data_IF_209618801479
#
_entry.id   IF_209618801479
#
_cell.length_a   1.000
_cell.length_b   1.000
_cell.length_c   1.000
_cell.angle_alpha   90.00
_cell.angle_beta   90.00
_cell.angle_gamma   90.00
#
_symmetry.space_group_name_H-M   'P 1'
#
loop_
_entity.id
_entity.type
_entity.pdbx_description
1 polymer ?
#
# COMPACT_ATOMS: atom_id res chain seq x y z
N UNK A 1 -22.38 12.26 27.99
CA UNK A 1 -21.30 12.78 27.42
C UNK A 1 -19.88 12.31 27.63
N UNK A 2 -19.64 11.45 27.06
CA UNK A 2 -18.39 10.84 27.56
C UNK A 2 -17.54 10.20 26.13
N UNK A 3 -18.27 10.07 24.86
CA UNK A 3 -17.61 9.84 23.70
C UNK A 3 -16.71 10.47 23.22
N UNK A 4 -16.63 11.86 23.48
CA UNK A 4 -15.91 12.51 22.67
C UNK A 4 -14.38 12.75 23.27
N UNK A 5 -13.78 12.69 24.62
CA UNK A 5 -12.51 12.30 24.71
C UNK A 5 -11.56 11.12 24.21
N UNK A 6 -12.48 9.93 24.45
CA UNK A 6 -11.24 8.57 23.35
C UNK A 6 -11.55 8.60 21.69
N UNK A 7 -12.15 9.45 21.01
CA UNK A 7 -11.41 9.46 20.13
C UNK A 7 -10.83 10.57 19.44
N UNK A 8 -10.64 12.10 20.63
CA UNK A 8 -9.12 12.79 20.53
C UNK A 8 -7.84 12.07 21.11
N UNK A 9 -7.65 11.35 21.93
CA UNK A 9 -6.77 10.19 22.33
C UNK A 9 -6.52 9.55 21.16
N UNK A 10 -7.41 8.81 20.37
CA UNK A 10 -7.27 8.02 19.40
C UNK A 10 -6.44 8.50 17.95
N UNK A 11 -6.70 10.12 17.90
CA UNK A 11 -6.28 10.72 16.90
C UNK A 11 -4.77 11.05 17.00
N UNK A 12 -4.43 11.82 18.06
CA UNK A 12 -2.90 11.69 18.72
C UNK A 12 -1.89 10.66 18.34
N UNK A 13 -2.56 9.54 19.21
CA UNK A 13 -2.01 8.07 18.80
C UNK A 13 -1.45 8.45 17.77
N UNK A 14 -2.30 8.43 16.67
CA UNK A 14 -2.06 8.00 15.47
C UNK A 14 -1.35 9.20 14.15
N UNK A 15 -1.62 10.24 14.85
CA UNK A 15 -0.14 11.19 14.74
C UNK A 15 0.69 11.16 14.65
N UNK A 16 0.76 10.76 16.35
CA UNK A 16 2.22 10.15 16.98
C UNK A 16 3.02 9.09 15.78
N UNK A 17 2.11 7.95 15.54
CA UNK A 17 2.44 6.79 14.83
C UNK A 17 2.86 6.57 13.71
N UNK A 18 2.04 8.09 12.52
CA UNK A 18 2.15 8.75 11.31
C UNK A 18 3.88 9.70 11.29
N UNK A 19 3.81 10.30 12.40
CA UNK A 19 4.93 10.95 12.21
C UNK A 19 6.17 9.96 12.15
N UNK A 20 6.33 9.42 13.32
CA UNK A 20 7.56 8.20 13.24
C UNK A 20 7.14 7.26 12.09
N UNK A 21 5.78 7.27 11.68
CA UNK A 21 6.36 5.96 10.18
C UNK A 21 7.09 7.32 9.33
N UNK A 22 6.77 8.30 8.84
CA UNK A 22 7.11 9.23 7.75
C UNK A 22 8.51 9.43 8.38
N UNK A 23 9.00 9.63 9.68
CA UNK A 23 10.28 9.17 10.14
C UNK A 23 11.17 8.64 9.59
N UNK A 24 10.33 7.70 10.02
CA UNK A 24 11.06 5.91 9.87
C UNK A 24 11.33 5.78 8.36
N UNK A 25 10.46 6.17 7.60
CA UNK A 25 10.34 6.14 5.92
C UNK A 25 11.68 7.07 5.38
N UNK A 26 11.42 8.00 5.85
CA UNK A 26 12.53 9.23 5.44
C UNK A 26 13.64 9.26 5.77
N UNK A 27 13.94 8.30 6.97
CA UNK A 27 15.57 7.90 7.52
C UNK A 27 15.70 6.52 6.72
N UNK A 28 15.05 5.36 6.10
CA UNK A 28 15.05 4.45 5.36
C UNK A 28 15.24 4.79 3.51
N UNK A 29 14.45 5.53 3.55
CA UNK A 29 15.35 6.33 2.07
C UNK A 29 16.34 6.76 1.77
N UNK A 30 16.55 7.61 3.04
CA UNK A 30 18.69 7.64 3.37
C UNK A 30 19.70 6.76 3.05
N UNK A 31 18.82 5.77 3.96
CA UNK A 31 19.73 4.63 4.13
C UNK A 31 20.05 3.48 2.73
N UNK A 32 19.02 3.54 2.37
CA UNK A 32 18.92 3.20 0.95
C UNK A 32 19.99 3.50 0.35
N UNK A 33 20.88 2.70 0.46
CA UNK A 33 22.69 2.90 -0.58
C UNK A 33 22.44 3.09 -1.88
N UNK A 34 23.54 3.63 -2.39
CA UNK A 34 23.21 4.03 -4.21
C UNK A 34 23.62 3.55 -5.38
N UNK A 35 23.24 2.11 -5.17
CA UNK A 35 23.08 1.02 -6.06
C UNK A 35 22.74 0.86 -7.76
N UNK A 36 21.68 1.80 -7.53
CA UNK A 36 21.25 1.97 -8.92
C UNK A 36 21.14 3.84 -9.27
N UNK A 37 21.76 4.30 -9.83
CA UNK A 37 21.48 5.46 -10.55
C UNK A 37 20.34 6.22 -10.50
N UNK A 38 19.73 6.49 -9.71
CA UNK A 38 18.39 7.40 -9.88
C UNK A 38 19.30 8.88 -9.51
N UNK A 39 19.47 10.46 -9.94
CA UNK A 39 20.38 11.78 -9.50
C UNK A 39 18.68 11.44 -8.94
N UNK A 40 18.22 11.10 -7.65
CA UNK A 40 17.76 11.84 -6.68
C UNK A 40 18.10 13.33 -5.81
N UNK A 41 17.85 14.40 -6.34
CA UNK A 41 18.22 15.61 -6.36
C UNK A 41 17.75 15.91 -5.33
N UNK A 42 19.01 16.23 -4.30
CA UNK A 42 18.84 15.57 -2.63
C UNK A 42 18.32 16.68 -2.02
N UNK A 43 17.62 17.56 -2.37
CA UNK A 43 16.55 17.68 -0.97
C UNK A 43 15.35 18.67 -1.56
N UNK A 44 15.34 18.80 -2.29
CA UNK A 44 13.49 18.96 -2.74
C UNK A 44 12.32 18.25 -2.67
N UNK A 45 13.05 16.94 -2.99
CA UNK A 45 12.17 15.76 -2.89
C UNK A 45 11.75 15.12 -1.64
N UNK A 46 12.81 15.14 -0.70
CA UNK A 46 11.72 14.65 0.28
C UNK A 46 11.37 15.94 1.00
N UNK A 47 10.86 17.00 1.00
CA UNK A 47 10.21 18.16 1.23
C UNK A 47 8.58 17.80 0.51
N UNK A 48 8.78 17.56 -0.60
CA UNK A 48 7.91 17.20 -1.52
C UNK A 48 7.49 16.09 -1.42
N UNK A 49 7.94 15.02 -0.66
CA UNK A 49 7.20 13.65 -0.52
C UNK A 49 6.65 13.73 0.71
N UNK A 50 6.99 14.66 2.04
CA UNK A 50 6.46 14.70 2.90
C UNK A 50 5.66 15.45 2.87
N UNK A 51 5.44 16.76 1.95
CA UNK A 51 4.43 17.63 1.64
C UNK A 51 3.04 16.68 0.96
N UNK A 52 3.46 16.17 0.18
CA UNK A 52 2.52 15.15 -0.46
C UNK A 52 1.80 13.86 0.24
N UNK A 53 2.75 13.20 0.98
CA UNK A 53 1.92 12.46 2.25
C UNK A 53 1.18 12.69 3.16
N UNK A 54 1.70 14.15 3.65
CA UNK A 54 0.88 15.39 4.81
C UNK A 54 -0.84 15.27 4.12
N UNK A 55 -0.40 15.74 3.01
CA UNK A 55 -1.63 16.21 2.31
C UNK A 55 -2.49 15.25 1.69
N UNK A 56 -2.33 13.89 1.22
CA UNK A 56 -3.29 12.88 1.49
C UNK A 56 -3.73 12.43 2.39
N UNK A 57 -2.62 12.46 3.83
CA UNK A 57 -3.08 12.09 4.91
C UNK A 57 -4.32 13.67 5.35
N UNK A 58 -4.12 14.89 5.08
CA UNK A 58 -5.40 15.82 5.91
C UNK A 58 -6.24 15.72 4.62
N UNK A 59 -6.17 14.73 3.16
CA UNK A 59 -7.52 15.15 2.68
C UNK A 59 -8.06 13.42 3.14
N UNK A 60 -7.36 12.44 3.34
CA UNK A 60 -8.34 11.77 4.31
C UNK A 60 -8.72 11.65 5.49
N UNK A 61 -7.96 12.51 6.05
CA UNK A 61 -8.81 13.05 7.77
C UNK A 61 -10.19 13.55 7.46
N UNK A 62 -10.50 14.20 6.27
CA UNK A 62 -12.04 14.84 6.13
C UNK A 62 -12.56 13.78 5.45
N UNK A 63 -12.31 12.77 5.43
CA UNK A 63 -13.42 11.54 4.59
C UNK A 63 -13.63 10.42 5.99
N UNK A 64 -15.03 10.53 6.12
CA UNK A 64 -15.57 9.92 7.31
C UNK A 64 -15.22 8.12 7.61
N UNK A 65 -14.28 7.59 6.64
CA UNK A 65 -13.50 6.47 6.80
C UNK A 65 -12.99 5.90 7.92
N UNK A 66 -12.82 5.04 8.59
CA UNK A 66 -12.66 4.20 9.48
C UNK A 66 -10.97 4.85 9.99
N UNK A 67 -10.07 4.73 10.92
CA UNK A 67 -8.85 4.91 10.95
C UNK A 67 -7.63 4.09 10.58
N UNK A 68 -8.57 2.59 10.36
CA UNK A 68 -7.85 1.32 10.18
C UNK A 68 -7.30 1.39 8.48
N UNK A 69 -8.68 1.80 8.28
CA UNK A 69 -8.78 2.16 6.51
C UNK A 69 -7.84 3.50 5.63
N UNK A 70 -7.80 4.21 6.95
CA UNK A 70 -6.74 5.36 5.92
C UNK A 70 -5.25 4.86 6.20
N UNK A 71 -4.78 4.30 7.54
CA UNK A 71 -3.40 3.88 7.95
C UNK A 71 -3.03 2.63 6.30
N UNK A 72 -3.87 2.00 6.46
CA UNK A 72 -3.95 0.96 5.06
C UNK A 72 -3.62 1.24 3.53
N UNK A 73 -4.89 2.43 3.20
CA UNK A 73 -3.94 3.47 2.20
C UNK A 73 -2.86 4.04 2.55
N UNK A 74 -2.68 4.23 3.52
CA UNK A 74 -1.56 5.14 3.49
C UNK A 74 -0.33 4.52 3.15
N UNK A 75 0.19 3.13 4.30
CA UNK A 75 0.74 2.37 3.72
C UNK A 75 0.77 1.86 2.38
N UNK A 76 -0.37 1.40 1.70
CA UNK A 76 -0.25 1.37 0.08
C UNK A 76 0.55 2.46 -0.75
N UNK A 77 0.10 3.88 -0.39
CA UNK A 77 0.59 4.83 -1.57
C UNK A 77 1.98 4.35 -1.18
N UNK A 78 2.51 4.47 -0.15
CA UNK A 78 4.47 4.52 0.36
C UNK A 78 4.85 3.15 -0.04
N UNK A 79 4.13 2.37 -0.54
CA UNK A 79 4.26 0.83 -0.76
C UNK A 79 4.87 1.27 -2.45
N UNK A 80 3.83 1.92 -3.21
CA UNK A 80 3.37 1.97 -4.36
C UNK A 80 4.47 2.73 -4.91
N UNK A 81 5.06 3.88 -3.70
CA UNK A 81 6.28 5.34 -4.35
C UNK A 81 7.66 4.18 -4.28
N UNK A 82 7.79 3.14 -3.38
CA UNK A 82 8.98 2.43 -3.76
C UNK A 82 8.65 1.52 -5.07
N UNK A 83 7.13 0.49 -5.08
CA UNK A 83 7.27 -0.25 -6.41
C UNK A 83 7.63 0.66 -7.70
N UNK A 84 7.29 1.77 -8.22
CA UNK A 84 7.39 3.01 -9.09
C UNK A 84 8.95 3.47 -9.39
N UNK A 85 9.72 3.66 -8.04
CA UNK A 85 10.83 4.12 -8.40
C UNK A 85 12.13 2.28 -8.46
N UNK A 86 11.62 1.56 -7.54
CA UNK A 86 12.37 0.20 -7.30
C UNK A 86 11.76 -1.11 -8.02
N UNK A 87 10.84 -0.89 -8.33
CA UNK A 87 10.05 -2.46 -8.72
C UNK A 87 10.82 -3.14 -7.88
N UNK A 88 10.44 -2.93 -6.29
CA UNK A 88 10.64 -4.29 -5.29
C UNK A 88 9.20 -3.38 -4.65
N UNK A 89 8.95 -4.51 -3.61
CA UNK A 89 7.78 -4.46 -2.61
C UNK A 89 8.72 -4.58 -1.26
N UNK A 90 8.57 -3.56 -0.19
CA UNK A 90 9.78 -3.72 0.64
C UNK A 90 8.86 -4.53 1.58
N UNK A 91 9.92 -5.79 2.00
CA UNK A 91 9.51 -6.44 3.12
C UNK A 91 9.12 -5.93 4.47
N UNK A 92 10.13 -5.31 4.67
CA UNK A 92 10.57 -4.65 6.23
C UNK A 92 9.14 -3.78 6.38
N UNK A 93 9.23 -2.55 5.23
CA UNK A 93 8.21 -1.26 5.59
C UNK A 93 6.73 -1.83 5.50
N UNK A 94 6.77 -3.23 5.25
CA UNK A 94 5.39 -3.94 5.04
C UNK A 94 5.01 -4.41 6.49
N UNK A 95 6.06 -5.25 7.03
CA UNK A 95 5.47 -5.74 8.14
C UNK A 95 5.83 -4.45 9.28
N UNK A 96 6.43 -3.56 9.09
CA UNK A 96 6.25 -2.54 10.47
C UNK A 96 4.83 -1.86 9.85
N UNK A 97 4.11 -1.43 9.07
CA UNK A 97 2.63 -1.25 8.68
C UNK A 97 2.13 -2.24 9.14
N UNK A 98 1.83 -3.39 8.82
CA UNK A 98 1.24 -4.60 9.67
C UNK A 98 1.13 -4.80 11.15
N UNK A 99 2.35 -4.58 11.74
CA UNK A 99 2.56 -4.05 12.98
C UNK A 99 1.51 -3.18 13.75
N UNK A 100 2.20 -1.63 13.46
CA UNK A 100 0.93 -0.22 13.24
C UNK A 100 -0.59 -0.93 13.34
N UNK A 101 -1.06 -1.40 12.01
CA UNK A 101 -2.04 -2.37 12.14
C UNK A 101 -3.11 -2.93 12.82
N UNK A 102 -2.02 -4.08 13.45
CA UNK A 102 -2.67 -5.22 14.59
C UNK A 102 -2.58 -4.50 15.57
N UNK A 103 -1.91 -3.70 15.95
CA UNK A 103 -2.39 -2.51 17.44
C UNK A 103 -3.71 -1.73 17.63
N UNK A 104 -3.71 -1.63 16.63
CA UNK A 104 -5.55 -0.90 16.26
C UNK A 104 -6.43 -1.90 15.79
N UNK A 105 -6.44 -2.86 15.90
CA UNK A 105 -7.19 -4.03 14.95
C UNK A 105 -7.04 -5.18 15.86
N UNK A 106 -6.84 -5.46 17.09
CA UNK A 106 -6.77 -6.65 18.06
C UNK A 106 -7.58 -8.13 17.41
N UNK A 107 -8.96 -7.47 16.70
CA UNK A 107 -9.46 -8.53 16.67
C UNK A 107 -9.84 -9.39 15.30
N UNK A 108 -8.58 -10.10 14.95
CA UNK A 108 -8.21 -10.61 13.90
C UNK A 108 -8.45 -12.32 13.28
N UNK A 109 -9.02 -12.80 12.12
CA UNK A 109 -9.33 -13.79 12.28
C UNK A 109 -8.07 -14.16 10.63
N UNK A 110 -7.28 -15.12 11.57
CA UNK A 110 -6.17 -15.67 10.82
C UNK A 110 -6.79 -16.49 10.00
N UNK A 111 -7.74 -17.25 9.91
CA UNK A 111 -7.85 -18.35 8.80
C UNK A 111 -8.52 -17.59 7.49
N UNK A 112 -8.73 -16.32 6.97
CA UNK A 112 -8.88 -15.69 5.95
C UNK A 112 -8.09 -15.68 5.31
N UNK A 113 -6.40 -14.85 5.57
CA UNK A 113 -5.49 -14.66 5.51
C UNK A 113 -4.45 -15.97 5.12
N UNK A 114 -4.55 -16.88 5.73
CA UNK A 114 -4.05 -18.48 5.42
C UNK A 114 -4.84 -18.79 3.85
N UNK A 115 -6.09 -18.78 3.95
CA UNK A 115 -6.58 -19.57 2.67
C UNK A 115 -5.81 -18.58 1.56
N UNK A 116 -5.99 -17.57 1.59
CA UNK A 116 -5.35 -16.29 0.77
C UNK A 116 -4.18 -16.71 0.60
N UNK A 117 -2.85 -17.36 1.22
CA UNK A 117 -1.81 -17.73 1.12
C UNK A 117 -1.74 -19.07 0.65
N UNK A 118 -2.53 -19.67 0.87
CA UNK A 118 -2.01 -21.31 0.14
C UNK A 118 -2.98 -20.93 -1.16
N UNK A 119 -4.05 -20.50 -1.24
CA UNK A 119 -4.59 -20.08 -2.78
C UNK A 119 -3.54 -19.57 -4.00
N UNK A 120 -2.91 -18.25 -3.52
CA UNK A 120 -1.84 -17.76 -4.02
C UNK A 120 -1.01 -18.82 -4.28
N UNK A 121 -0.15 -19.60 -3.52
CA UNK A 121 0.97 -21.05 -3.56
C UNK A 121 0.64 -21.75 -4.16
N UNK A 122 -0.57 -22.00 -4.55
CA UNK A 122 -1.27 -22.97 -5.68
C UNK A 122 -1.20 -22.85 -7.23
N UNK A 123 -1.71 -21.32 -6.95
CA UNK A 123 -1.80 -20.44 -8.54
C UNK A 123 -0.37 -20.33 -8.93
N UNK A 124 0.92 -19.68 -7.77
CA UNK A 124 2.28 -20.04 -7.93
C UNK A 124 2.49 -21.31 -8.51
N UNK A 125 2.27 -22.47 -8.05
CA UNK A 125 2.49 -23.86 -8.35
C UNK A 125 2.49 -24.22 -9.83
N UNK A 126 0.98 -23.44 -10.21
CA UNK A 126 -0.24 -23.78 -11.80
C UNK A 126 1.09 -22.56 -12.73
N UNK A 127 1.32 -21.56 -12.15
CA UNK A 127 1.88 -20.64 -13.17
C UNK A 127 3.47 -20.29 -12.18
N UNK A 128 4.50 -21.01 -12.77
CA UNK A 128 5.96 -20.82 -12.46
C UNK A 128 6.52 -19.40 -12.65
N UNK A 129 6.78 -18.41 -11.83
CA UNK A 129 6.96 -17.09 -12.69
C UNK A 129 6.75 -16.42 -13.16
N UNK A 130 5.19 -16.66 -13.12
CA UNK A 130 4.57 -15.31 -13.87
C UNK A 130 4.17 -14.54 -12.82
N UNK A 131 3.50 -14.66 -11.49
CA UNK A 131 3.73 -14.07 -10.16
C UNK A 131 4.34 -13.33 -9.80
N UNK A 132 4.39 -12.14 -9.11
CA UNK A 132 5.13 -11.22 -7.89
C UNK A 132 5.16 -11.69 -6.64
N UNK A 133 5.69 -12.39 -6.15
CA UNK A 133 6.15 -12.43 -4.96
C UNK A 133 5.47 -11.40 -3.93
N UNK A 134 6.30 -10.54 -4.49
CA UNK A 134 5.51 -9.02 -3.59
C UNK A 134 4.25 -9.02 -3.28
N UNK A 135 3.55 -8.93 -4.44
CA UNK A 135 2.25 -8.68 -4.69
C UNK A 135 1.70 -9.32 -3.96
N UNK A 136 2.06 -10.37 -3.84
CA UNK A 136 1.27 -12.21 -3.35
C UNK A 136 1.32 -11.26 -1.60
N UNK A 137 2.46 -11.25 -0.88
CA UNK A 137 2.79 -11.23 -0.01
C UNK A 137 1.74 -10.05 0.64
N UNK A 138 2.21 -8.76 0.32
CA UNK A 138 1.23 -7.72 0.06
C UNK A 138 -0.87 -7.76 0.30
N UNK A 139 -1.32 -8.79 -0.68
CA UNK A 139 -1.93 -9.05 -0.87
C UNK A 139 -2.51 -9.86 0.33
N UNK A 140 -1.89 -10.68 0.92
CA UNK A 140 -2.12 -11.53 2.14
C UNK A 140 -2.07 -10.78 3.32
N UNK A 141 -1.12 -9.44 3.49
CA UNK A 141 -1.20 -8.83 4.74
C UNK A 141 -2.34 -7.92 4.56
N UNK A 142 -3.09 -7.40 3.44
CA UNK A 142 -4.34 -6.21 3.45
C UNK A 142 -5.57 -7.15 3.14
N UNK A 143 -5.62 -8.52 3.21
CA UNK A 143 -6.78 -9.31 3.43
C UNK A 143 -6.99 -9.86 5.02
N UNK A 144 -5.78 -9.27 5.92
CA UNK A 144 -6.28 -9.70 7.60
C UNK A 144 -7.32 -8.45 7.88
N UNK A 145 -7.31 -7.55 6.54
CA UNK A 145 -8.27 -6.17 6.99
C UNK A 145 -9.43 -6.31 6.03
N UNK A 146 -9.59 -6.50 4.88
CA UNK A 146 -10.53 -6.92 4.00
C UNK A 146 -11.44 -8.21 4.41
N UNK A 147 -12.10 -7.63 3.67
CA UNK A 147 -13.60 -9.06 3.25
C UNK A 147 -13.46 -9.83 2.44
N UNK A 148 -13.60 -10.83 2.04
CA UNK A 148 -13.20 -11.76 0.71
C UNK A 148 -13.77 -11.16 -0.56
N UNK A 149 -15.58 -10.50 -0.26
CA UNK A 149 -15.55 -10.03 -1.49
C UNK A 149 -14.85 -8.80 -2.15
N UNK A 150 -14.21 -8.01 -1.24
CA UNK A 150 -13.47 -6.20 -1.08
C UNK A 150 -12.54 -7.15 -1.79
N UNK A 151 -11.53 -8.25 -1.21
CA UNK A 151 -10.39 -9.05 -2.02
C UNK A 151 -10.35 -9.23 -3.19
N UNK A 152 -11.88 -9.33 -3.56
CA UNK A 152 -11.77 -10.16 -4.96
C UNK A 152 -11.88 -8.84 -6.07
N UNK A 153 -12.31 -7.53 -5.90
CA UNK A 153 -13.02 -6.57 -6.20
C UNK A 153 -11.77 -5.99 -6.50
N UNK A 154 -10.95 -5.69 -5.30
CA UNK A 154 -8.99 -5.02 -5.43
C UNK A 154 -8.59 -5.88 -6.31
N UNK A 155 -8.51 -7.03 -6.55
CA UNK A 155 -7.74 -7.80 -7.39
C UNK A 155 -8.52 -7.66 -8.84
N UNK A 156 -9.61 -7.50 -9.03
CA UNK A 156 -10.27 -7.27 -10.24
C UNK A 156 -9.69 -5.89 -10.95
N UNK A 157 -10.21 -4.79 -9.99
CA UNK A 157 -10.15 -3.39 -10.27
C UNK A 157 -8.16 -3.11 -10.50
N UNK A 158 -7.30 -3.37 -9.48
CA UNK A 158 -6.36 -3.53 -9.98
C UNK A 158 -5.61 -4.04 -11.41
N UNK A 159 -6.22 -5.38 -11.83
CA UNK A 159 -5.76 -5.88 -12.61
C UNK A 159 -6.55 -5.41 -13.98
N UNK A 160 -7.73 -5.13 -13.86
CA UNK A 160 -8.60 -4.11 -14.93
C UNK A 160 -7.48 -2.57 -14.79
N UNK A 161 -7.37 -1.98 -14.34
CA UNK A 161 -6.51 -0.97 -14.47
C UNK A 161 -5.04 -0.88 -14.60
N UNK A 162 -4.42 -2.07 -14.39
CA UNK A 162 -3.15 -1.88 -14.81
C UNK A 162 -2.88 -2.47 -16.42
N UNK A 163 -4.12 -3.26 -17.18
CA UNK A 163 -4.37 -3.66 -18.26
C UNK A 163 -4.59 -2.63 -18.90
N UNK A 164 -5.53 -1.39 -18.64
CA UNK A 164 -6.27 -0.42 -19.42
C UNK A 164 -4.56 0.17 -19.25
N UNK A 165 -4.15 0.56 -18.78
CA UNK A 165 -2.47 1.63 -18.54
C UNK A 165 -1.58 0.25 -19.45
N UNK A 166 -1.44 -0.43 -19.78
CA UNK A 166 -0.53 -1.31 -20.74
C UNK A 166 -1.32 -0.85 -22.12
N UNK A 167 -2.76 -1.17 -21.99
CA UNK A 167 -3.21 -0.75 -23.98
C UNK A 167 -2.56 0.60 -24.02
N UNK A 168 -2.86 1.96 -22.91
CA UNK A 168 -2.91 3.27 -22.80
C UNK A 168 -1.54 3.57 -23.64
N UNK A 169 -0.39 2.82 -22.59
CA UNK A 169 0.76 3.11 -23.33
C UNK A 169 1.20 2.95 -24.48
N UNK A 170 0.89 1.51 -24.98
CA UNK A 170 1.16 1.10 -26.10
C UNK A 170 0.63 1.77 -27.27
N UNK A 171 -0.71 2.20 -27.37
CA UNK A 171 -1.18 3.33 -28.22
C UNK A 171 -0.70 4.37 -28.40
N UNK A 172 0.07 4.89 -27.20
CA UNK A 172 0.61 6.50 -27.01
C UNK A 172 1.92 6.38 -27.43
N UNK A 173 2.70 4.84 -27.43
CA UNK A 173 4.33 4.92 -27.24
C UNK A 173 5.16 4.07 -28.66
N UNK A 174 3.83 3.38 -29.13
CA UNK A 174 4.20 1.86 -29.62
C UNK A 174 5.43 1.01 -29.50
N UNK A 175 5.65 1.22 -28.44
CA UNK A 175 6.33 0.13 -27.14
C UNK A 175 5.82 -0.66 -26.31
N UNK A 176 6.17 -1.77 -26.34
CA UNK A 176 5.75 -3.18 -25.30
C UNK A 176 6.41 -2.25 -24.20
N UNK A 177 5.73 -2.20 -22.97
CA UNK A 177 6.28 -2.41 -21.34
C UNK A 177 7.06 -3.74 -21.11
N UNK A 178 8.30 -3.81 -20.69
CA UNK A 178 8.73 -4.69 -20.01
C UNK A 178 8.91 -4.95 -18.46
N UNK A 179 8.75 -4.29 -17.94
CA UNK A 179 8.16 -4.16 -16.55
C UNK A 179 6.96 -2.67 -16.19
N UNK A 180 6.53 -3.07 -15.22
CA UNK A 180 5.08 -2.29 -14.68
C UNK A 180 5.18 -2.89 -12.84
N UNK A 181 5.19 -1.43 -12.57
CA UNK A 181 4.81 -1.27 -10.83
C UNK A 181 3.56 -1.57 -11.07
N UNK A 182 3.37 -2.67 -9.73
CA UNK A 182 1.69 -3.42 -9.97
C UNK A 182 1.06 -2.62 -8.67
N UNK A 183 2.14 -2.64 -7.48
CA UNK A 183 1.82 -1.42 -6.45
C UNK A 183 1.07 -0.33 -6.71
N UNK A 184 1.31 0.59 -7.11
CA UNK A 184 0.48 1.88 -7.71
C UNK A 184 -1.54 1.26 -7.85
N UNK A 185 -1.50 0.48 -8.81
CA UNK A 185 -2.63 0.21 -9.44
C UNK A 185 -3.30 -0.73 -7.94
N UNK A 186 -2.73 -1.72 -7.55
CA UNK A 186 -2.89 -2.20 -6.13
C UNK A 186 -3.69 -1.13 -5.35
N UNK A 187 -3.31 -0.20 -4.91
CA UNK A 187 -3.30 1.08 -3.99
C UNK A 187 -4.60 1.66 -4.33
N UNK A 188 -4.88 2.17 -5.76
CA UNK A 188 -6.20 2.46 -6.63
C UNK A 188 -7.02 1.81 -6.30
N UNK A 189 -7.42 0.40 -6.32
CA UNK A 189 -8.03 -0.37 -6.36
C UNK A 189 -8.43 -0.50 -4.82
N UNK A 190 -7.43 -0.09 -3.54
CA UNK A 190 -7.79 -0.73 -2.59
C UNK A 190 -8.38 0.44 -2.05
N UNK A 191 -7.79 1.83 -2.40
CA UNK A 191 -8.78 3.15 -1.95
C UNK A 191 -10.13 2.73 -2.67
N UNK A 192 -10.66 2.76 -3.77
CA UNK A 192 -12.00 2.18 -4.70
C UNK A 192 -12.74 1.35 -3.60
N UNK A 193 -12.21 0.13 -3.15
CA UNK A 193 -13.08 -0.94 -2.50
C UNK A 193 -12.92 0.05 -0.61
N UNK A 194 -12.09 -0.02 -0.39
CA UNK A 194 -12.71 0.71 0.88
C UNK A 194 -13.91 2.01 0.89
N UNK A 195 -14.03 2.56 0.14
CA UNK A 195 -14.81 4.13 -0.05
C UNK A 195 -16.41 3.43 -0.40
N UNK A 196 -15.88 2.24 -1.68
CA UNK A 196 -17.54 1.86 -1.99
C UNK A 196 -18.33 0.69 -1.67
N UNK A 197 -17.54 -0.36 -1.08
CA UNK A 197 -17.78 -1.93 -0.57
C UNK A 197 -17.48 -1.65 0.89
#
# INVERSE_FOLDING_TARGET
MFFKKEWMDLRVLLYCVLNAMSFIFSSYLLCLSPNNKINFSEKNNHSLFLLGSSCIYLLLLTTKLATAHTLLIVMGVYLAIIDLYYYIVDPYLSVLFLIGLLILYPSINWLFPLCVLVFFLLLSYLMPKKLGFGDIKLLVYWSIFLSPIQLIWLIFIASLTGILYIILYHLLTSNSLTKIAFVPFLTIALTIVLSII
#
